data_IF_332053625542
#
_entry.id   IF_332053625542
#
_cell.length_a   1.000
_cell.length_b   1.000
_cell.length_c   1.000
_cell.angle_alpha   90.00
_cell.angle_beta   90.00
_cell.angle_gamma   90.00
#
_symmetry.space_group_name_H-M   'P 1'
#
loop_
_entity.id
_entity.type
_entity.pdbx_description
1 polymer ?
#
# COMPACT_ATOMS: atom_id res chain seq x y z
N UNK A 1 9.25 -9.37 -47.67
CA UNK A 1 9.19 -9.48 -47.43
C UNK A 1 9.96 -9.16 -46.96
N UNK A 2 9.55 -9.28 -46.97
CA UNK A 2 9.81 -8.92 -45.60
C UNK A 2 10.63 -9.34 -45.41
N UNK A 3 10.76 -9.13 -44.97
CA UNK A 3 11.74 -9.59 -44.89
C UNK A 3 12.26 -9.62 -44.31
N UNK A 4 11.53 -9.43 -44.48
CA UNK A 4 12.04 -9.39 -43.68
C UNK A 4 12.21 -9.51 -42.73
N UNK A 5 11.30 -9.22 -42.87
CA UNK A 5 11.31 -9.73 -41.79
C UNK A 5 11.57 -10.54 -40.77
N UNK A 6 12.71 -10.60 -40.54
CA UNK A 6 13.30 -11.62 -39.70
C UNK A 6 12.53 -12.11 -37.96
N UNK A 7 11.38 -10.99 -38.06
CA UNK A 7 10.62 -11.41 -37.12
C UNK A 7 9.09 -12.20 -37.20
N UNK A 8 8.43 -12.97 -36.98
CA UNK A 8 7.31 -13.04 -37.27
C UNK A 8 6.33 -12.44 -36.38
N UNK A 9 5.24 -12.24 -36.43
CA UNK A 9 4.15 -11.14 -35.83
C UNK A 9 4.19 -11.89 -33.96
N UNK A 10 3.61 -13.32 -34.11
CA UNK A 10 4.12 -14.47 -33.52
C UNK A 10 4.95 -13.98 -31.95
N UNK A 11 6.34 -13.79 -32.95
CA UNK A 11 7.37 -13.83 -32.09
C UNK A 11 8.09 -11.96 -31.41
N UNK A 12 6.90 -11.30 -32.24
CA UNK A 12 7.11 -9.91 -31.70
C UNK A 12 5.82 -10.07 -30.32
N UNK A 13 5.34 -10.85 -30.38
CA UNK A 13 3.54 -10.81 -29.61
C UNK A 13 4.22 -11.11 -28.19
N UNK A 14 5.51 -12.35 -28.19
CA UNK A 14 5.90 -12.51 -27.44
C UNK A 14 6.56 -11.99 -26.78
N UNK A 15 7.85 -11.26 -27.15
CA UNK A 15 8.61 -10.31 -26.56
C UNK A 15 7.52 -9.47 -25.55
N UNK A 16 6.79 -8.99 -26.57
CA UNK A 16 5.93 -8.21 -25.35
C UNK A 16 5.41 -8.48 -24.34
N UNK A 17 5.01 -9.74 -24.69
CA UNK A 17 4.27 -10.03 -23.32
C UNK A 17 5.38 -10.23 -22.41
N UNK A 18 6.30 -10.93 -22.46
CA UNK A 18 7.34 -11.04 -21.96
C UNK A 18 7.65 -9.99 -20.71
N UNK A 19 7.87 -8.64 -21.70
CA UNK A 19 8.43 -7.55 -21.59
C UNK A 19 7.14 -6.71 -20.57
N UNK A 20 5.94 -7.49 -20.72
CA UNK A 20 4.83 -7.13 -19.95
C UNK A 20 5.01 -7.61 -18.84
N UNK A 21 5.14 -9.18 -18.62
CA UNK A 21 4.95 -9.69 -17.55
C UNK A 21 6.23 -9.39 -16.17
N UNK A 22 7.19 -8.70 -16.73
CA UNK A 22 8.36 -8.72 -16.23
C UNK A 22 7.95 -7.23 -15.85
N UNK A 23 7.52 -6.10 -16.34
CA UNK A 23 7.10 -4.83 -15.57
C UNK A 23 6.07 -4.88 -15.03
N UNK A 24 5.51 -6.07 -14.88
CA UNK A 24 4.03 -6.25 -13.79
C UNK A 24 4.90 -6.80 -12.61
N UNK A 25 5.95 -7.59 -12.56
CA UNK A 25 6.02 -8.58 -10.97
C UNK A 25 7.20 -7.33 -10.94
N UNK A 26 7.64 -6.61 -11.44
CA UNK A 26 7.94 -5.05 -10.65
C UNK A 26 7.50 -4.26 -10.27
N UNK A 27 6.41 -3.66 -10.51
CA UNK A 27 5.80 -3.09 -9.98
C UNK A 27 4.72 -3.74 -9.04
N UNK A 28 4.05 -5.13 -8.97
CA UNK A 28 3.90 -5.48 -7.49
C UNK A 28 4.79 -5.60 -6.31
N UNK A 29 5.69 -5.72 -7.11
CA UNK A 29 7.07 -5.38 -5.67
C UNK A 29 7.17 -4.58 -5.09
N UNK A 30 6.86 -3.46 -5.73
CA UNK A 30 7.16 -1.95 -5.13
C UNK A 30 6.23 -1.27 -5.04
N UNK A 31 4.49 -2.26 -5.12
CA UNK A 31 3.44 -1.79 -4.19
C UNK A 31 3.46 -2.58 -3.09
N UNK A 32 4.02 -4.30 -3.21
CA UNK A 32 4.24 -4.51 -1.77
C UNK A 32 4.94 -4.08 -0.99
N UNK A 33 5.80 -3.03 -1.61
CA UNK A 33 6.76 -2.37 -0.02
C UNK A 33 6.02 -1.14 0.18
N UNK A 34 5.11 -0.62 -0.85
CA UNK A 34 4.17 0.40 -0.27
C UNK A 34 3.21 0.13 0.45
N UNK A 35 2.68 -0.95 0.52
CA UNK A 35 2.00 -1.51 0.97
C UNK A 35 2.33 -2.25 2.64
N UNK A 36 3.58 -2.26 3.05
CA UNK A 36 4.21 -2.75 4.41
C UNK A 36 4.16 -1.96 5.14
N UNK A 37 3.14 -1.69 6.27
CA UNK A 37 2.62 -0.81 7.11
C UNK A 37 4.37 -0.53 8.02
N UNK A 38 4.34 1.06 7.80
CA UNK A 38 5.66 1.50 8.27
C UNK A 38 5.10 2.13 9.73
N UNK A 39 6.72 1.95 10.56
CA UNK A 39 6.19 2.24 12.10
C UNK A 39 5.72 3.58 12.56
N UNK A 40 6.20 4.66 11.50
CA UNK A 40 5.25 5.77 11.42
C UNK A 40 4.18 6.27 10.34
N UNK A 41 2.99 6.19 10.37
CA UNK A 41 2.25 6.43 9.63
C UNK A 41 1.48 7.88 8.84
N UNK A 42 1.02 8.17 8.06
CA UNK A 42 0.35 8.70 7.68
C UNK A 42 -1.18 8.64 8.31
N UNK A 43 -2.24 9.80 8.16
CA UNK A 43 -3.58 9.73 8.43
C UNK A 43 -4.17 8.90 7.09
N UNK A 44 -3.80 8.99 5.83
CA UNK A 44 -4.37 7.84 4.70
C UNK A 44 -3.47 6.19 4.98
N UNK A 45 -2.40 6.53 5.32
CA UNK A 45 -1.36 4.65 5.40
C UNK A 45 -2.49 4.33 6.59
N UNK A 46 -3.06 5.12 7.80
CA UNK A 46 -3.63 4.23 8.90
C UNK A 46 -4.98 3.97 8.65
N UNK A 47 -5.40 4.64 7.87
CA UNK A 47 -6.96 4.14 7.46
C UNK A 47 -6.76 2.80 6.20
N UNK A 48 -5.94 2.73 5.59
CA UNK A 48 -5.54 1.73 4.91
C UNK A 48 -4.61 0.38 5.90
N UNK A 49 -3.98 0.72 6.71
CA UNK A 49 -3.76 -0.31 7.97
C UNK A 49 -4.69 -0.88 8.73
N UNK A 50 -6.24 -0.01 8.83
CA UNK A 50 -7.07 0.18 9.64
C UNK A 50 -8.17 -0.93 8.91
N UNK A 51 -8.02 -0.71 7.89
CA UNK A 51 -9.23 -0.96 6.86
C UNK A 51 -10.75 -0.10 7.33
N UNK A 52 -10.52 1.27 7.68
CA UNK A 52 -11.69 2.35 7.80
C UNK A 52 -11.22 3.34 7.32
N UNK A 53 -12.39 4.22 7.33
CA UNK A 53 -12.49 5.65 6.34
C UNK A 53 -11.96 6.69 7.64
N UNK A 54 -11.75 7.80 7.20
CA UNK A 54 -11.37 9.09 7.75
C UNK A 54 -11.96 9.23 8.87
N UNK A 55 -13.54 9.17 8.93
CA UNK A 55 -14.41 9.26 9.70
C UNK A 55 -14.63 8.29 11.03
N UNK A 56 -14.59 7.42 10.29
CA UNK A 56 -14.45 5.87 11.67
C UNK A 56 -13.37 6.40 12.09
N UNK A 57 -11.91 6.64 12.02
CA UNK A 57 -10.59 6.97 12.37
C UNK A 57 -10.69 7.93 13.02
N UNK A 58 -11.31 8.88 12.78
CA UNK A 58 -11.51 10.11 14.17
C UNK A 58 -12.39 9.87 15.26
N UNK A 59 -13.45 9.05 14.63
CA UNK A 59 -14.16 8.31 15.56
C UNK A 59 -13.66 7.56 16.95
N UNK A 60 -12.58 6.89 16.10
CA UNK A 60 -11.62 5.79 17.12
C UNK A 60 -11.05 7.08 18.06
N UNK A 61 -10.55 8.04 17.31
CA UNK A 61 -9.33 9.08 18.19
C UNK A 61 -10.53 9.34 19.12
N UNK A 62 -11.61 9.98 18.59
CA UNK A 62 -12.09 10.57 20.28
C UNK A 62 -13.00 9.75 20.95
N UNK A 63 -13.61 8.52 20.47
CA UNK A 63 -13.81 7.68 21.13
C UNK A 63 -13.63 6.71 22.28
N UNK A 64 -12.62 5.94 21.19
CA UNK A 64 -12.14 5.22 21.82
C UNK A 64 -10.32 5.24 21.95
N UNK A 65 -9.64 6.58 21.72
CA UNK A 65 -8.97 6.74 22.13
C UNK A 65 -7.38 6.03 21.77
N UNK A 66 -7.73 6.04 20.34
CA UNK A 66 -6.88 5.86 19.58
C UNK A 66 -5.68 6.84 19.72
N UNK A 67 -4.37 6.57 19.74
CA UNK A 67 -3.00 7.59 20.56
C UNK A 67 -2.70 7.94 18.75
N UNK A 68 -2.38 9.48 19.08
CA UNK A 68 -1.51 9.86 17.35
C UNK A 68 -0.59 11.01 18.09
N UNK A 69 0.37 11.10 17.42
CA UNK A 69 1.34 12.19 17.34
C UNK A 69 0.81 13.16 16.21
N UNK A 70 1.27 14.55 16.61
CA UNK A 70 0.78 15.74 16.13
C UNK A 70 2.08 16.51 16.10
N UNK A 71 2.61 16.63 14.83
CA UNK A 71 3.94 17.58 15.49
C UNK A 71 3.84 19.21 13.94
N UNK A 72 3.94 20.19 14.27
CA UNK A 72 3.65 21.40 13.60
C UNK A 72 2.50 20.69 12.16
N UNK A 73 1.46 20.65 13.35
CA UNK A 73 -0.15 20.31 12.15
C UNK A 73 -0.25 19.13 11.47
N UNK A 74 0.85 18.37 11.66
CA UNK A 74 0.71 17.22 10.71
C UNK A 74 0.61 15.57 11.97
N UNK A 75 -0.39 15.46 11.86
CA UNK A 75 -0.82 13.70 12.33
C UNK A 75 -0.26 12.66 11.69
N UNK A 76 0.42 11.77 12.90
CA UNK A 76 1.42 10.53 12.64
C UNK A 76 0.46 9.51 13.48
N UNK A 77 0.64 8.20 12.80
CA UNK A 77 0.36 7.65 14.02
C UNK A 77 1.22 6.15 14.04
N UNK A 78 1.74 5.69 15.24
CA UNK A 78 2.55 4.57 15.47
C UNK A 78 2.20 2.96 15.29
N UNK A 79 2.34 2.54 14.49
CA UNK A 79 2.12 1.24 14.27
C UNK A 79 1.98 0.22 15.13
N UNK A 80 3.83 0.29 15.73
CA UNK A 80 3.32 -0.49 17.32
C UNK A 80 2.15 -0.09 18.07
N UNK A 81 1.51 1.02 18.57
CA UNK A 81 1.01 1.44 19.50
C UNK A 81 -0.53 1.52 18.70
N UNK A 82 -0.44 1.50 17.42
CA UNK A 82 -2.08 1.31 17.29
C UNK A 82 -2.29 -0.70 17.79
N UNK A 83 -1.16 -1.31 17.08
CA UNK A 83 -1.27 -2.72 17.44
C UNK A 83 -1.46 -2.73 19.10
N UNK A 84 -0.82 -2.58 19.92
CA UNK A 84 -1.38 -1.87 21.21
C UNK A 84 -2.77 -1.66 21.32
N UNK A 85 -3.32 -0.49 21.33
CA UNK A 85 -3.96 -0.17 21.19
C UNK A 85 -5.24 -1.19 20.78
N UNK A 86 -5.06 -1.47 19.64
CA UNK A 86 -6.29 -2.40 19.06
C UNK A 86 -6.28 -3.56 19.51
N UNK A 87 -5.56 -4.27 20.28
CA UNK A 87 -5.35 -5.52 20.84
C UNK A 87 -6.20 -5.57 22.57
N UNK A 88 -6.66 -4.44 22.58
CA UNK A 88 -7.46 -4.42 24.10
C UNK A 88 -8.68 -4.45 23.75
N UNK A 89 -8.99 -4.77 22.39
CA UNK A 89 -10.77 -4.79 22.03
C UNK A 89 -10.84 -6.34 21.02
N UNK A 90 -10.26 -6.94 21.53
CA UNK A 90 -9.83 -8.45 21.30
C UNK A 90 -10.62 -9.19 22.11
N UNK A 91 -11.06 -9.93 21.79
CA UNK A 91 -12.25 -10.60 22.91
C UNK A 91 -11.40 -12.23 22.69
#
# INVERSE_FOLDING_TARGET
MNLQIPFPDEAKQDLRKMITTLAKEVIEEVKLREKEPKEYMTIKETEKYLNVSFVTLQKYQKEYGLPSITIEGKRLFKKSTIDNWISQFEN
#
